data_IF_129394884652
#
_entry.id   IF_129394884652
#
_cell.length_a   1.000
_cell.length_b   1.000
_cell.length_c   1.000
_cell.angle_alpha   90.00
_cell.angle_beta   90.00
_cell.angle_gamma   90.00
#
_symmetry.space_group_name_H-M   'P 1'
#
loop_
_entity.id
_entity.type
_entity.pdbx_description
1 polymer ?
#
# COMPACT_ATOMS: atom_id res chain seq x y z
N UNK A 1 20.07 -8.63 43.99
CA UNK A 1 20.82 -7.55 43.15
C UNK A 1 20.57 -7.40 41.59
N UNK A 2 20.61 -8.41 41.39
CA UNK A 2 20.05 -8.99 39.71
C UNK A 2 18.80 -8.68 38.88
N UNK A 3 17.76 -8.69 39.75
CA UNK A 3 16.39 -8.99 39.15
C UNK A 3 15.86 -7.31 38.35
N UNK A 4 16.58 -6.16 38.91
CA UNK A 4 17.01 -4.58 38.59
C UNK A 4 17.50 -4.69 37.41
N UNK A 5 18.32 -5.44 37.33
CA UNK A 5 19.17 -5.50 35.51
C UNK A 5 18.04 -6.02 34.37
N UNK A 6 17.81 -7.20 34.86
CA UNK A 6 16.78 -8.07 33.74
C UNK A 6 15.82 -7.03 33.51
N UNK A 7 14.95 -6.57 34.23
CA UNK A 7 14.05 -5.42 33.95
C UNK A 7 14.14 -3.64 32.84
N UNK A 8 15.65 -3.92 33.75
CA UNK A 8 16.03 -2.13 32.73
C UNK A 8 16.74 -2.98 31.42
N UNK A 9 16.92 -4.26 31.09
CA UNK A 9 17.74 -4.87 29.87
C UNK A 9 16.04 -4.62 28.70
N UNK A 10 15.10 -5.21 29.35
CA UNK A 10 14.09 -5.49 29.26
C UNK A 10 13.32 -4.21 28.25
N UNK A 11 13.60 -3.18 29.30
CA UNK A 11 12.78 -1.74 28.70
C UNK A 11 13.29 -1.01 27.69
N UNK A 12 14.74 -1.11 27.55
CA UNK A 12 15.50 -0.57 26.78
C UNK A 12 15.52 -1.41 25.97
N UNK A 13 15.73 -2.64 25.54
CA UNK A 13 14.86 -3.48 24.35
C UNK A 13 13.86 -3.37 23.46
N UNK A 14 12.66 -2.78 24.08
CA UNK A 14 11.89 -2.21 24.06
C UNK A 14 11.75 -1.04 23.32
N UNK A 15 12.00 0.12 24.13
CA UNK A 15 12.15 1.24 23.46
C UNK A 15 12.84 1.18 21.95
N UNK A 16 13.87 0.11 21.87
CA UNK A 16 14.81 0.59 20.79
C UNK A 16 13.90 -0.68 19.86
N UNK A 17 13.26 -1.22 19.79
CA UNK A 17 12.71 -1.77 19.05
C UNK A 17 11.19 -1.28 18.82
N UNK A 18 10.74 -0.11 19.75
CA UNK A 18 9.97 0.48 19.03
C UNK A 18 10.05 1.77 18.39
N UNK A 19 11.96 2.41 18.63
CA UNK A 19 12.36 3.15 17.78
C UNK A 19 12.61 2.44 16.59
N UNK A 20 12.89 1.42 15.99
CA UNK A 20 12.75 0.64 15.12
C UNK A 20 11.63 0.65 13.93
N UNK A 21 10.72 0.26 14.62
CA UNK A 21 9.37 0.07 14.15
C UNK A 21 8.55 1.78 13.24
N UNK A 22 8.80 2.71 14.63
CA UNK A 22 8.68 3.77 13.99
C UNK A 22 9.52 4.18 12.66
N UNK A 23 10.73 4.16 12.91
CA UNK A 23 11.76 4.25 11.65
C UNK A 23 11.64 3.87 10.15
N UNK A 24 10.92 2.53 10.54
CA UNK A 24 10.58 1.32 9.43
C UNK A 24 8.95 2.11 8.83
N UNK A 25 8.03 2.66 10.13
CA UNK A 25 7.26 2.63 9.54
C UNK A 25 7.17 4.58 8.69
N UNK A 26 7.68 5.37 9.60
CA UNK A 26 8.34 6.70 8.36
C UNK A 26 8.49 6.29 7.16
N UNK A 27 9.93 5.53 7.23
CA UNK A 27 10.78 5.38 5.36
C UNK A 27 9.86 4.59 4.31
N UNK A 28 8.99 3.47 5.59
CA UNK A 28 7.46 3.14 4.40
C UNK A 28 6.57 4.03 3.59
N UNK A 29 6.29 5.19 4.67
CA UNK A 29 5.14 5.61 4.33
C UNK A 29 5.67 7.09 3.54
N UNK A 30 6.66 7.54 3.65
CA UNK A 30 7.37 8.38 3.27
C UNK A 30 6.90 8.87 1.41
N UNK A 31 7.24 7.36 0.94
CA UNK A 31 7.21 6.96 -0.31
C UNK A 31 5.31 7.43 -0.96
N UNK A 32 4.67 6.46 -0.13
CA UNK A 32 3.48 6.94 -0.03
C UNK A 32 2.50 8.05 -0.25
N UNK A 33 3.19 9.57 1.05
CA UNK A 33 3.03 10.76 0.95
C UNK A 33 3.06 11.07 -0.18
N UNK A 34 4.53 11.08 -0.27
CA UNK A 34 4.89 11.46 -2.00
C UNK A 34 4.20 11.46 -2.84
N UNK A 35 3.60 10.53 -3.19
CA UNK A 35 2.84 9.66 -3.88
C UNK A 35 1.12 10.52 -4.13
N UNK A 36 0.97 10.66 -2.45
CA UNK A 36 -0.11 11.03 -2.40
C UNK A 36 -0.32 13.09 -2.99
N UNK A 37 0.86 13.72 -2.40
CA UNK A 37 1.10 14.84 -2.63
C UNK A 37 1.04 15.24 -4.13
N UNK A 38 1.73 14.02 -5.08
CA UNK A 38 2.08 13.91 -6.15
C UNK A 38 0.91 14.36 -7.24
N UNK A 39 -0.03 13.78 -6.68
CA UNK A 39 -1.51 13.29 -7.25
C UNK A 39 -2.57 14.97 -7.24
N UNK A 40 -1.97 15.91 -6.42
CA UNK A 40 -2.75 16.68 -6.53
C UNK A 40 -1.81 18.00 -6.85
N UNK A 41 -0.94 18.12 -7.51
CA UNK A 41 0.24 18.96 -8.70
C UNK A 41 -0.66 18.73 -10.22
N UNK A 42 -0.71 20.32 -10.29
CA UNK A 42 -1.37 20.99 -11.93
C UNK A 42 -0.50 20.19 -13.09
N UNK A 43 -0.89 19.36 -13.81
CA UNK A 43 -0.40 19.02 -15.11
C UNK A 43 0.74 19.80 -15.30
N UNK A 44 0.76 21.39 -15.34
CA UNK A 44 2.10 22.32 -15.75
C UNK A 44 2.76 22.43 -14.70
N UNK A 45 2.94 22.19 -13.72
CA UNK A 45 3.76 22.58 -12.38
C UNK A 45 4.41 21.10 -12.31
N UNK A 46 4.09 19.97 -12.40
CA UNK A 46 4.58 18.62 -13.14
C UNK A 46 5.83 18.43 -14.32
N UNK A 47 5.49 19.00 -15.18
CA UNK A 47 6.62 19.39 -16.59
C UNK A 47 7.44 20.44 -16.31
N UNK A 48 7.59 21.39 -15.83
CA UNK A 48 8.30 22.98 -15.97
C UNK A 48 9.34 22.58 -14.50
N UNK A 49 9.97 21.54 -14.38
CA UNK A 49 10.98 21.02 -14.03
C UNK A 49 11.26 22.08 -12.36
N UNK A 50 10.38 22.04 -11.70
CA UNK A 50 9.70 22.90 -10.26
C UNK A 50 10.14 21.38 -9.35
N UNK A 51 10.31 20.38 -9.93
CA UNK A 51 10.21 18.84 -9.20
C UNK A 51 10.86 19.00 -7.72
N UNK A 52 11.12 19.91 -7.19
CA UNK A 52 11.76 20.20 -5.74
C UNK A 52 11.05 20.71 -4.95
N UNK A 53 10.04 20.58 -4.94
CA UNK A 53 8.92 21.55 -3.97
C UNK A 53 8.10 19.84 -3.35
N UNK A 54 8.60 20.10 -1.87
CA UNK A 54 8.16 18.92 -1.68
C UNK A 54 6.43 18.79 -1.62
N UNK A 55 5.86 20.19 -1.82
CA UNK A 55 4.36 20.64 -1.76
C UNK A 55 4.01 21.60 -3.24
N UNK A 56 3.26 21.50 -3.54
CA UNK A 56 2.93 22.26 -4.92
C UNK A 56 1.74 23.80 -4.87
N UNK A 57 2.43 24.61 -5.43
CA UNK A 57 1.56 26.24 -4.98
C UNK A 57 0.59 26.11 -5.03
N UNK A 58 0.05 24.97 -5.93
CA UNK A 58 -1.75 25.18 -6.49
C UNK A 58 -1.85 24.28 -6.42
N UNK A 59 -2.47 23.81 -4.89
CA UNK A 59 -2.96 22.35 -4.89
C UNK A 59 -4.64 22.29 -5.92
N UNK A 60 -4.80 21.03 -6.85
CA UNK A 60 -5.42 20.93 -7.52
C UNK A 60 -6.35 19.36 -7.41
N UNK A 61 -7.71 19.47 -7.14
CA UNK A 61 -8.29 18.21 -7.25
C UNK A 61 -8.88 17.75 -8.34
N UNK A 62 -8.49 18.42 -9.77
CA UNK A 62 -8.85 18.01 -11.10
C UNK A 62 -7.74 16.81 -11.51
N UNK A 63 -7.54 16.32 -11.23
CA UNK A 63 -6.47 14.74 -11.35
C UNK A 63 -7.51 14.00 -11.13
N UNK A 64 -8.05 14.07 -9.70
CA UNK A 64 -8.97 13.13 -9.40
C UNK A 64 -10.26 13.20 -9.87
N UNK A 65 -10.66 14.44 -10.26
CA UNK A 65 -11.72 14.56 -10.79
C UNK A 65 -12.10 13.78 -11.89
N UNK A 66 -10.68 14.33 -12.97
CA UNK A 66 -10.63 13.45 -14.46
C UNK A 66 -10.43 12.34 -14.26
N UNK A 67 -10.22 11.36 -13.10
CA UNK A 67 -10.07 9.67 -13.15
C UNK A 67 -11.32 9.33 -13.10
N UNK A 68 -12.37 10.04 -12.26
CA UNK A 68 -13.38 9.29 -12.02
C UNK A 68 -14.89 9.70 -13.53
N UNK A 69 -14.24 10.92 -13.90
CA UNK A 69 -14.94 11.11 -15.27
C UNK A 69 -15.51 10.43 -16.27
N UNK A 70 -16.41 9.95 -16.25
CA UNK A 70 -16.39 8.84 -17.42
C UNK A 70 -16.77 9.47 -19.36
N UNK A 71 -16.55 10.95 -18.96
CA UNK A 71 -16.52 11.52 -20.31
C UNK A 71 -15.28 11.72 -20.86
N UNK A 72 -14.04 11.66 -20.19
CA UNK A 72 -13.34 11.38 -20.00
C UNK A 72 -12.04 9.98 -20.63
N UNK A 73 -11.46 10.09 -21.98
CA UNK A 73 -10.69 8.78 -22.37
C UNK A 73 -9.88 8.44 -20.95
N UNK A 74 -9.42 9.09 -20.24
CA UNK A 74 -8.69 8.57 -19.22
C UNK A 74 -9.18 8.03 -18.19
N UNK A 75 -10.94 8.93 -17.61
CA UNK A 75 -11.83 8.02 -16.71
C UNK A 75 -12.45 6.50 -16.82
N UNK A 76 -12.75 6.64 -18.03
CA UNK A 76 -12.96 5.40 -19.31
C UNK A 76 -12.02 4.34 -19.21
N UNK A 77 -10.54 4.27 -19.07
CA UNK A 77 -9.65 3.84 -18.90
C UNK A 77 -9.39 3.14 -17.35
N UNK A 78 -9.36 4.24 -16.66
CA UNK A 78 -9.12 3.72 -15.31
C UNK A 78 -10.44 2.94 -14.46
N UNK A 79 -11.47 3.01 -15.09
CA UNK A 79 -12.42 2.51 -14.48
C UNK A 79 -12.90 0.98 -15.34
N UNK A 80 -12.51 1.04 -16.58
CA UNK A 80 -12.39 -0.67 -16.83
C UNK A 80 -11.14 -1.45 -16.18
N UNK A 81 -10.02 -0.07 -16.07
CA UNK A 81 -8.63 -1.31 -15.29
C UNK A 81 -8.78 -1.24 -14.05
N UNK A 82 -9.75 -1.00 -13.37
CA UNK A 82 -10.43 -1.28 -12.03
C UNK A 82 -11.22 -2.07 -12.28
N UNK A 83 -12.37 -2.12 -12.88
CA UNK A 83 -13.36 -3.53 -13.50
C UNK A 83 -12.63 -4.99 -13.74
N UNK A 84 -11.53 -4.77 -14.59
CA UNK A 84 -11.04 -5.61 -14.89
C UNK A 84 -9.88 -6.28 -13.82
N UNK A 85 -9.10 -5.43 -12.82
CA UNK A 85 -8.59 -6.06 -11.54
C UNK A 85 -9.17 -6.70 -10.41
N UNK A 86 -10.49 -6.15 -10.64
CA UNK A 86 -11.71 -6.36 -9.54
C UNK A 86 -12.08 -7.86 -9.98
N UNK A 87 -12.25 -8.32 -11.22
CA UNK A 87 -12.79 -9.39 -11.82
C UNK A 87 -11.68 -10.18 -11.69
N UNK A 88 -10.57 -9.84 -12.38
CA UNK A 88 -9.33 -11.22 -12.47
C UNK A 88 -9.14 -11.39 -10.76
N UNK A 89 -8.54 -10.67 -9.89
CA UNK A 89 -8.28 -10.88 -8.32
C UNK A 89 -9.02 -11.57 -7.59
N UNK A 90 -10.63 -11.32 -7.89
CA UNK A 90 -11.69 -11.89 -7.25
C UNK A 90 -12.00 -13.30 -7.99
N UNK A 91 -11.59 -13.72 -8.79
CA UNK A 91 -11.94 -14.82 -10.05
C UNK A 91 -10.72 -15.84 -9.49
N UNK A 92 -10.13 -15.33 -9.17
CA UNK A 92 -8.49 -16.22 -9.10
C UNK A 92 -8.49 -16.38 -7.62
N UNK A 93 -8.76 -15.53 -6.27
CA UNK A 93 -8.99 -15.89 -4.57
C UNK A 93 -10.12 -16.66 -5.08
N UNK A 94 -11.01 -17.32 -5.68
CA UNK A 94 -12.25 -17.89 -5.10
C UNK A 94 -11.36 -19.11 -5.51
N UNK A 95 -10.59 -18.90 -6.73
CA UNK A 95 -10.26 -20.84 -7.35
C UNK A 95 -9.55 -21.18 -6.99
N UNK A 96 -8.78 -20.15 -6.23
CA UNK A 96 -7.07 -20.64 -5.45
C UNK A 96 -7.78 -21.30 -4.14
N UNK A 97 -8.96 -20.49 -3.50
CA UNK A 97 -9.40 -20.93 -2.50
C UNK A 97 -10.11 -22.26 -2.46
N UNK A 98 -10.60 -22.58 -3.49
CA UNK A 98 -11.22 -23.80 -4.15
C UNK A 98 -10.59 -25.28 -4.25
N UNK A 99 -9.31 -25.08 -4.70
CA UNK A 99 -8.60 -26.11 -5.08
C UNK A 99 -7.46 -25.89 -3.88
N UNK A 100 -7.34 -24.60 -3.44
CA UNK A 100 -6.33 -24.78 -2.35
C UNK A 100 -6.71 -25.43 -0.97
N UNK A 101 -8.28 -25.29 -0.38
CA UNK A 101 -8.76 -26.14 0.77
C UNK A 101 -8.64 -27.65 0.27
N UNK A 102 -9.21 -27.70 -0.21
CA UNK A 102 -9.12 -29.25 -1.16
C UNK A 102 -7.81 -29.98 -0.88
N UNK A 103 -7.32 -29.60 -1.57
CA UNK A 103 -5.55 -29.50 -1.28
C UNK A 103 -5.09 -29.74 0.00
N UNK A 104 -5.21 -28.63 0.75
CA UNK A 104 -5.33 -28.64 2.32
C UNK A 104 -5.59 -29.90 2.83
N UNK A 105 -6.48 -29.90 2.75
CA UNK A 105 -7.54 -31.25 3.59
C UNK A 105 -6.39 -32.28 3.27
N UNK A 106 -6.43 -32.76 1.41
CA UNK A 106 -5.75 -33.87 1.35
C UNK A 106 -4.56 -34.04 2.18
N UNK A 107 -4.00 -33.19 2.35
CA UNK A 107 -2.48 -32.94 2.49
C UNK A 107 -2.67 -32.85 4.77
N UNK A 108 -3.17 -32.40 4.75
CA UNK A 108 -4.06 -32.83 6.42
C UNK A 108 -4.91 -34.06 6.87
N UNK A 109 -5.18 -34.77 6.30
CA UNK A 109 -6.29 -35.81 6.82
C UNK A 109 -6.28 -36.92 5.87
N UNK A 110 -5.85 -36.92 4.88
CA UNK A 110 -5.12 -38.29 3.76
C UNK A 110 -4.35 -38.88 4.40
N UNK A 111 -4.80 -40.08 4.63
CA UNK A 111 -2.76 -41.19 5.01
C UNK A 111 -2.73 -41.28 3.42
N UNK A 112 -1.45 -41.02 2.80
CA UNK A 112 -0.84 -41.21 1.72
C UNK A 112 0.17 -42.38 2.06
N UNK A 113 0.59 -43.63 1.13
CA UNK A 113 1.15 -44.76 1.39
C UNK A 113 2.61 -44.37 1.57
#
# INVERSE_FOLDING_TARGET
MGIRKARIKKYISRIILYVLVVLIVVWTLAPFTWLFISGLFPYKELISDRTTSWFPENPTLKNFQAMFDMSSHIGQRFMAALRNSLIISGSVTIICLIFGTLAAYALARLKFP
#
